data_IF_333037240428
#
_entry.id   IF_333037240428
#
_cell.length_a   1.000
_cell.length_b   1.000
_cell.length_c   1.000
_cell.angle_alpha   90.00
_cell.angle_beta   90.00
_cell.angle_gamma   90.00
#
_symmetry.space_group_name_H-M   'P 1'
#
loop_
_entity.id
_entity.type
_entity.pdbx_description
1 polymer ?
#
# COMPACT_ATOMS: atom_id res chain seq x y z
N UNK A 1 -17.24 2.52 8.32
CA UNK A 1 -15.86 2.65 7.29
C UNK A 1 -17.10 3.87 5.97
N UNK A 2 -16.68 4.79 5.76
CA UNK A 2 -16.83 6.11 4.86
C UNK A 2 -15.87 5.03 3.59
N UNK A 3 -16.42 4.51 2.59
CA UNK A 3 -15.79 4.85 1.30
C UNK A 3 -16.20 6.21 0.41
N UNK A 4 -15.11 6.38 0.42
CA UNK A 4 -15.25 7.72 -0.38
C UNK A 4 -15.50 7.12 -1.94
N UNK A 5 -16.86 7.70 -2.72
CA UNK A 5 -17.36 6.92 -3.76
C UNK A 5 -16.30 7.75 -5.05
N UNK A 6 -15.34 7.07 -5.28
CA UNK A 6 -14.42 7.72 -6.65
C UNK A 6 -15.50 8.38 -7.85
N UNK A 7 -15.65 9.53 -7.82
CA UNK A 7 -16.11 10.48 -8.98
C UNK A 7 -14.99 9.83 -10.12
N UNK A 8 -15.56 8.75 -11.13
CA UNK A 8 -14.83 8.56 -12.66
C UNK A 8 -15.11 9.87 -13.41
N UNK A 9 -14.08 10.71 -12.83
CA UNK A 9 -14.35 12.01 -14.49
C UNK A 9 -13.08 10.77 -15.44
N UNK A 10 -13.24 10.14 -16.41
CA UNK A 10 -12.04 9.11 -17.74
C UNK A 10 -11.18 10.36 -17.62
N UNK A 11 -9.52 10.63 -16.86
CA UNK A 11 -8.33 11.06 -17.78
C UNK A 11 -7.89 11.63 -17.39
N UNK A 12 -7.73 12.29 -15.98
CA UNK A 12 -6.75 13.47 -15.47
C UNK A 12 -6.64 12.86 -14.13
N UNK A 13 -5.36 12.31 -14.08
CA UNK A 13 -4.56 12.27 -12.83
C UNK A 13 -4.55 13.31 -11.69
N UNK A 14 -4.64 13.54 -10.51
CA UNK A 14 -4.79 14.42 -9.64
C UNK A 14 -3.61 15.04 -9.87
N UNK A 15 -3.65 16.19 -9.86
CA UNK A 15 -2.17 16.93 -9.50
C UNK A 15 -1.38 16.22 -8.27
N UNK A 16 -0.10 16.88 -7.97
CA UNK A 16 0.53 16.15 -6.52
C UNK A 16 0.18 17.41 -5.86
N UNK A 17 -0.11 18.29 -6.30
CA UNK A 17 -0.54 18.93 -4.95
C UNK A 17 -2.16 19.81 -4.86
N UNK A 18 -2.97 18.80 -5.46
CA UNK A 18 -4.09 18.37 -5.46
C UNK A 18 -4.57 17.15 -4.37
N UNK A 19 -3.43 16.13 -4.56
CA UNK A 19 -3.15 15.51 -3.61
C UNK A 19 -2.57 15.45 -2.53
N UNK A 20 -1.83 16.56 -2.89
CA UNK A 20 -1.66 16.85 -1.19
C UNK A 20 -2.60 17.37 -0.26
N UNK A 21 -3.32 18.24 -0.58
CA UNK A 21 -4.35 19.11 -0.19
C UNK A 21 -5.40 18.25 0.72
N UNK A 22 -5.56 17.22 -0.55
CA UNK A 22 -6.62 16.02 -0.20
C UNK A 22 -5.99 15.25 1.10
N UNK A 23 -4.99 14.71 1.22
CA UNK A 23 -3.77 14.09 2.48
C UNK A 23 -4.32 15.15 3.78
N UNK A 24 -3.59 16.55 3.51
CA UNK A 24 -3.92 17.29 4.66
C UNK A 24 -5.13 17.63 5.13
N UNK A 25 -5.78 17.51 4.15
CA UNK A 25 -7.56 17.85 4.64
C UNK A 25 -7.89 16.39 5.87
N UNK A 26 -7.48 15.49 4.99
CA UNK A 26 -7.98 14.30 6.01
C UNK A 26 -7.63 14.26 7.23
N UNK A 27 -6.30 14.72 7.18
CA UNK A 27 -5.56 15.01 8.58
C UNK A 27 -5.88 15.82 9.37
N UNK A 28 -6.26 16.65 8.61
CA UNK A 28 -7.16 17.62 9.83
C UNK A 28 -8.74 17.31 10.37
N UNK A 29 -9.33 16.01 9.58
CA UNK A 29 -10.34 15.73 10.14
C UNK A 29 -10.36 14.52 11.14
N UNK A 30 -9.78 14.84 12.35
CA UNK A 30 -9.17 14.51 13.27
C UNK A 30 -9.84 13.42 14.56
N UNK A 31 -10.96 13.06 13.81
CA UNK A 31 -11.47 11.68 14.23
C UNK A 31 -11.35 10.50 13.55
N UNK A 32 -10.40 10.38 12.58
CA UNK A 32 -10.27 9.39 12.25
C UNK A 32 -8.64 8.51 12.47
N UNK A 33 -8.62 7.39 12.51
CA UNK A 33 -7.94 6.48 13.49
C UNK A 33 -6.50 6.24 12.39
N UNK A 34 -7.21 6.01 11.17
CA UNK A 34 -5.82 6.22 10.20
C UNK A 34 -6.49 6.55 8.82
N UNK A 35 -6.02 7.26 7.95
CA UNK A 35 -6.25 7.69 6.55
C UNK A 35 -5.07 6.51 5.56
N UNK A 36 -5.81 5.97 4.79
CA UNK A 36 -5.34 5.03 3.42
C UNK A 36 -4.96 6.15 2.04
N UNK A 37 -4.12 5.94 1.96
CA UNK A 37 -3.76 6.65 0.25
C UNK A 37 -3.60 5.42 -0.60
N UNK A 38 -4.29 5.07 -1.98
CA UNK A 38 -3.72 4.27 -2.99
C UNK A 38 -3.09 5.02 -3.82
N UNK A 39 -1.69 4.76 -4.10
CA UNK A 39 -0.72 5.47 -5.10
C UNK A 39 -0.59 4.29 -6.01
N UNK A 40 -1.15 3.28 -6.28
CA UNK A 40 -0.85 2.30 -7.36
C UNK A 40 -1.14 3.01 -8.86
N UNK A 41 -1.65 3.98 -8.92
CA UNK A 41 -1.65 4.61 -10.19
C UNK A 41 -0.59 5.52 -10.04
N UNK A 42 -0.47 6.20 -9.50
CA UNK A 42 0.50 7.43 -9.59
C UNK A 42 2.01 6.94 -10.18
N UNK A 43 1.95 7.51 -11.14
CA UNK A 43 3.53 7.47 -12.00
C UNK A 43 4.39 8.42 -11.51
N UNK A 44 4.01 8.71 -10.73
CA UNK A 44 5.04 10.04 -10.55
C UNK A 44 6.13 9.98 -9.00
N UNK A 45 6.91 10.87 -9.51
CA UNK A 45 8.01 10.76 -8.42
C UNK A 45 7.50 11.11 -7.22
N UNK A 46 7.28 10.16 -6.16
CA UNK A 46 6.63 10.13 -4.79
C UNK A 46 7.11 11.43 -3.89
N UNK A 47 8.32 11.63 -3.92
CA UNK A 47 9.13 12.66 -3.64
C UNK A 47 8.16 13.61 -2.02
N UNK A 48 7.86 14.61 -3.19
CA UNK A 48 7.23 15.86 -2.07
C UNK A 48 6.00 14.88 -1.69
N UNK A 49 5.03 14.06 -1.89
CA UNK A 49 4.08 13.30 -1.51
C UNK A 49 4.07 12.58 -0.52
N UNK A 50 5.86 11.59 -0.58
CA UNK A 50 5.74 10.79 0.15
C UNK A 50 6.06 11.50 1.63
N UNK A 51 6.61 12.59 1.26
CA UNK A 51 6.76 13.56 2.74
C UNK A 51 5.46 13.64 3.54
N UNK A 52 4.35 13.91 3.13
CA UNK A 52 3.14 14.06 3.87
C UNK A 52 2.82 13.10 4.54
N UNK A 53 3.20 11.34 4.29
CA UNK A 53 2.67 10.57 4.44
C UNK A 53 3.27 9.98 5.76
N UNK A 54 2.51 9.62 6.66
CA UNK A 54 3.64 9.25 7.91
C UNK A 54 3.96 7.79 7.77
N UNK A 55 4.06 6.86 6.75
CA UNK A 55 4.43 5.63 6.07
C UNK A 55 3.88 5.43 5.15
N UNK A 56 4.78 4.48 4.10
CA UNK A 56 4.87 4.38 2.56
C UNK A 56 4.71 2.27 2.88
N UNK A 57 4.05 2.28 2.51
CA UNK A 57 4.00 0.34 2.71
C UNK A 57 4.13 0.06 0.82
N UNK A 58 4.87 -0.94 0.85
CA UNK A 58 4.97 -0.80 -0.83
C UNK A 58 4.17 -2.83 -0.75
N UNK A 59 3.55 -2.92 -1.44
CA UNK A 59 2.97 -4.40 -1.88
C UNK A 59 3.29 -4.99 -3.57
N UNK A 60 4.46 -6.14 -2.66
CA UNK A 60 5.11 -6.74 -3.50
C UNK A 60 4.50 -8.10 -3.69
N UNK A 61 4.17 -8.16 -5.23
CA UNK A 61 3.77 -9.67 -6.11
C UNK A 61 5.61 -10.32 -5.87
N UNK A 62 4.82 -11.50 -5.23
CA UNK A 62 6.29 -12.59 -5.10
C UNK A 62 6.76 -13.19 -6.44
N UNK A 63 7.14 -12.18 -7.06
CA UNK A 63 7.53 -12.54 -8.29
C UNK A 63 9.26 -11.05 -8.56
N UNK A 64 10.22 -12.02 -9.54
CA UNK A 64 11.28 -11.36 -9.61
C UNK A 64 11.04 -10.10 -9.88
N UNK A 65 10.65 -9.90 -11.12
CA UNK A 65 10.56 -8.25 -11.55
C UNK A 65 9.48 -7.46 -10.86
N UNK A 66 8.86 -7.57 -10.07
CA UNK A 66 8.21 -6.90 -8.79
C UNK A 66 9.08 -6.40 -7.60
N UNK A 67 9.54 -7.45 -7.45
CA UNK A 67 10.25 -7.32 -6.39
C UNK A 67 12.36 -6.45 -7.10
N UNK A 68 12.37 -6.52 -8.19
CA UNK A 68 13.35 -5.52 -8.79
C UNK A 68 12.82 -4.06 -8.64
N UNK A 69 11.06 -4.04 -9.04
CA UNK A 69 10.53 -2.44 -9.58
C UNK A 69 10.44 -2.19 -7.88
N UNK A 70 10.33 -3.29 -7.09
CA UNK A 70 9.92 -2.70 -5.71
C UNK A 70 11.20 -1.94 -5.15
N UNK A 71 12.55 -2.65 -5.25
CA UNK A 71 13.95 -2.44 -4.85
C UNK A 71 13.88 -0.46 -5.11
N UNK A 72 13.90 -0.33 -6.65
CA UNK A 72 14.02 0.72 -7.19
C UNK A 72 13.14 1.83 -6.26
N UNK A 73 11.88 1.61 -6.34
CA UNK A 73 10.66 2.38 -5.63
C UNK A 73 11.29 2.50 -4.08
N UNK A 74 11.81 1.90 -3.75
CA UNK A 74 12.39 1.96 -1.89
C UNK A 74 13.55 2.51 -1.68
N UNK A 75 14.00 2.57 -2.96
CA UNK A 75 15.45 3.32 -3.16
C UNK A 75 15.13 4.90 -3.37
N UNK A 76 14.37 4.91 -4.42
CA UNK A 76 13.78 6.25 -4.14
C UNK A 76 12.80 7.13 -3.03
N UNK A 77 12.48 6.15 -2.59
CA UNK A 77 11.51 6.84 -1.10
C UNK A 77 12.49 6.77 -0.25
N UNK A 78 13.73 6.27 -0.01
CA UNK A 78 14.84 6.25 0.70
C UNK A 78 15.50 8.01 0.41
N UNK A 79 15.60 8.08 -0.77
CA UNK A 79 16.72 9.15 -0.90
C UNK A 79 15.38 10.68 -0.33
N UNK A 80 14.57 10.35 -0.39
CA UNK A 80 13.36 11.29 -0.33
C UNK A 80 12.65 11.18 1.18
N UNK A 81 13.59 10.68 1.96
CA UNK A 81 13.76 10.53 3.40
C UNK A 81 12.36 9.54 4.96
N UNK A 82 11.81 8.85 3.45
CA UNK A 82 11.01 7.58 3.75
C UNK A 82 12.06 6.26 3.80
N UNK A 83 11.27 5.31 5.27
CA UNK A 83 11.70 4.39 5.47
C UNK A 83 10.54 3.52 4.85
N UNK A 84 9.95 2.84 4.14
CA UNK A 84 9.32 1.99 3.20
C UNK A 84 9.35 0.32 3.97
N UNK A 85 7.85 -0.11 4.48
CA UNK A 85 8.04 -1.46 4.69
C UNK A 85 7.53 -2.41 3.53
N UNK A 86 7.48 -3.63 3.38
CA UNK A 86 6.77 -4.17 2.62
C UNK A 86 5.64 -5.39 2.73
N UNK A 87 4.79 -5.76 2.32
CA UNK A 87 4.21 -6.64 2.45
C UNK A 87 3.75 -7.43 0.99
N UNK A 88 4.00 -8.48 1.19
CA UNK A 88 5.00 -9.84 0.33
C UNK A 88 3.07 -10.43 -0.36
N UNK A 89 3.03 -10.05 -1.08
CA UNK A 89 1.56 -11.00 -1.88
C UNK A 89 2.06 -12.02 -2.96
N UNK A 90 1.76 -13.31 -2.36
CA UNK A 90 1.61 -14.76 -2.82
C UNK A 90 1.31 -14.74 -3.81
N UNK A 91 1.25 -15.47 -4.71
CA UNK A 91 0.57 -16.10 -5.54
C UNK A 91 0.77 -17.48 -5.66
N UNK A 92 0.17 -18.88 -7.08
CA UNK A 92 0.07 -20.11 -6.60
C UNK A 92 1.36 -21.01 -7.18
N UNK A 93 2.36 -19.32 -7.93
CA UNK A 93 3.52 -19.75 -8.03
C UNK A 93 4.74 -18.73 -7.73
N UNK A 94 5.08 -18.79 -6.85
CA UNK A 94 6.07 -17.36 -5.93
C UNK A 94 7.37 -17.82 -6.39
N UNK A 95 7.99 -17.47 -6.98
CA UNK A 95 9.40 -17.13 -6.95
C UNK A 95 10.46 -16.58 -5.80
N UNK A 96 10.05 -15.38 -5.45
CA UNK A 96 10.55 -14.77 -4.24
C UNK A 96 9.78 -15.33 -2.70
N UNK A 97 10.65 -15.39 -1.44
CA UNK A 97 10.27 -15.32 -0.24
C UNK A 97 9.87 -13.77 0.87
N UNK A 98 9.93 -13.86 1.64
CA UNK A 98 9.86 -12.41 2.24
C UNK A 98 11.27 -12.03 2.77
N UNK A 99 12.32 -13.44 3.20
CA UNK A 99 13.55 -13.17 3.18
C UNK A 99 14.04 -11.93 1.91
N UNK A 100 13.81 -13.12 0.73
CA UNK A 100 14.28 -12.20 -0.28
C UNK A 100 13.80 -10.36 -0.30
N UNK A 101 11.89 -10.09 -0.55
CA UNK A 101 11.87 -9.24 -0.91
C UNK A 101 12.10 -8.26 0.40
N UNK A 102 12.89 -8.81 1.56
CA UNK A 102 13.10 -7.98 2.99
C UNK A 102 14.74 -7.03 2.40
N UNK A 103 15.35 -8.05 1.62
CA UNK A 103 16.73 -7.96 0.99
C UNK A 103 16.64 -6.72 -0.09
N UNK A 104 15.43 -6.76 -0.98
CA UNK A 104 15.89 -6.53 -1.81
C UNK A 104 14.92 -5.45 -2.23
N UNK A 105 13.99 -4.84 -0.73
CA UNK A 105 13.45 -3.57 -0.55
C UNK A 105 14.46 -2.88 0.72
N UNK A 106 15.34 -3.75 1.05
CA UNK A 106 16.08 -3.01 2.17
C UNK A 106 14.94 -2.90 3.99
N UNK A 107 13.73 -3.01 3.45
CA UNK A 107 12.84 -2.85 4.76
C UNK A 107 12.21 -4.55 5.42
N UNK A 108 11.40 -4.15 6.54
CA UNK A 108 10.68 -5.29 7.33
C UNK A 108 9.46 -5.59 6.15
N UNK A 109 9.34 -6.83 5.71
CA UNK A 109 7.91 -7.25 5.70
C UNK A 109 7.69 -7.76 6.47
N UNK A 110 6.45 -7.06 6.74
CA UNK A 110 5.73 -6.52 7.61
C UNK A 110 3.88 -7.26 7.65
N UNK A 111 3.95 -8.41 6.47
CA UNK A 111 3.01 -9.58 6.52
C UNK A 111 2.81 -10.03 5.69
N UNK A 112 2.65 -10.95 5.10
CA UNK A 112 2.12 -11.79 3.88
C UNK A 112 0.73 -12.01 3.58
N UNK A 113 0.66 -11.52 2.20
CA UNK A 113 -0.98 -11.59 1.71
C UNK A 113 -0.88 -13.13 0.71
N UNK A 114 -1.82 -14.66 0.98
CA UNK A 114 -1.71 -15.53 0.62
C UNK A 114 -2.68 -15.20 -0.71
N UNK A 115 -2.24 -16.18 -1.81
CA UNK A 115 -3.24 -16.33 -2.45
C UNK A 115 -4.60 -17.08 -1.75
N UNK A 116 -5.74 -16.32 -2.49
CA UNK A 116 -7.42 -16.16 -1.92
C UNK A 116 -8.08 -16.91 -2.95
N UNK A 117 -8.15 -17.97 -3.12
CA UNK A 117 -8.98 -18.39 -4.11
C UNK A 117 -10.53 -17.63 -4.71
N UNK A 118 -10.84 -17.27 -5.66
CA UNK A 118 -11.88 -16.46 -6.03
C UNK A 118 -12.19 -15.43 -5.34
N UNK A 119 -10.94 -14.51 -4.37
CA UNK A 119 -11.47 -13.54 -4.16
C UNK A 119 -11.17 -12.44 -4.77
N UNK A 120 -10.77 -12.03 -5.71
CA UNK A 120 -10.80 -11.10 -7.08
C UNK A 120 -12.08 -11.50 -7.78
N UNK A 121 -12.57 -12.35 -8.24
CA UNK A 121 -13.94 -12.40 -8.92
C UNK A 121 -15.07 -11.62 -7.80
N UNK A 122 -14.92 -12.40 -6.48
CA UNK A 122 -15.53 -11.91 -5.31
C UNK A 122 -15.87 -10.25 -5.71
N UNK A 123 -14.65 -9.61 -5.36
CA UNK A 123 -14.46 -8.63 -4.98
C UNK A 123 -15.18 -7.60 -6.26
N UNK A 124 -14.74 -8.09 -7.70
CA UNK A 124 -15.86 -7.57 -8.70
C UNK A 124 -16.48 -7.72 -8.80
N UNK A 125 -17.47 -8.80 -8.52
CA UNK A 125 -18.70 -8.88 -8.68
C UNK A 125 -19.72 -8.79 -7.46
N UNK A 126 -19.23 -8.29 -6.20
CA UNK A 126 -20.06 -8.35 -5.27
C UNK A 126 -19.12 -7.35 -3.88
N UNK A 127 -18.28 -6.74 -4.59
CA UNK A 127 -17.29 -5.68 -3.72
C UNK A 127 -16.91 -6.58 -2.25
N UNK A 128 -16.09 -6.16 -1.35
CA UNK A 128 -15.11 -6.64 -0.22
C UNK A 128 -16.51 -7.77 0.19
N UNK A 129 -16.11 -8.83 0.69
CA UNK A 129 -16.71 -9.17 1.89
C UNK A 129 -16.70 -8.37 3.25
N UNK A 130 -18.01 -9.17 3.68
CA UNK A 130 -18.48 -8.31 5.00
C UNK A 130 -17.40 -9.30 6.05
N UNK A 131 -16.37 -10.27 6.11
CA UNK A 131 -16.13 -11.53 6.90
C UNK A 131 -14.98 -11.32 5.93
N UNK A 132 -13.44 -10.75 5.97
CA UNK A 132 -12.48 -11.11 5.30
C UNK A 132 -11.77 -12.59 5.68
N UNK A 133 -10.92 -13.09 4.84
CA UNK A 133 -10.34 -13.99 5.57
C UNK A 133 -9.24 -13.36 6.46
N UNK A 134 -9.03 -15.34 7.69
CA UNK A 134 -8.33 -14.90 8.70
C UNK A 134 -6.94 -14.23 8.19
N UNK A 135 -6.08 -14.67 7.56
CA UNK A 135 -4.80 -14.00 6.98
C UNK A 135 -4.61 -12.03 6.32
N UNK A 136 -5.94 -11.90 5.78
CA UNK A 136 -6.15 -10.68 5.09
C UNK A 136 -6.15 -9.79 6.22
N UNK A 137 -7.18 -10.19 7.58
CA UNK A 137 -7.33 -9.40 8.98
C UNK A 137 -5.96 -9.28 9.55
N UNK A 138 -5.32 -10.39 9.52
CA UNK A 138 -4.05 -10.25 9.90
C UNK A 138 -3.24 -9.38 9.41
N UNK A 139 -3.08 -9.48 8.25
CA UNK A 139 -2.11 -8.53 6.77
C UNK A 139 -2.72 -6.88 7.52
N UNK A 140 -3.99 -6.72 7.27
CA UNK A 140 -4.54 -5.10 7.54
C UNK A 140 -4.52 -5.24 9.07
N UNK A 141 -4.30 -5.43 9.93
CA UNK A 141 -3.68 -5.47 11.36
C UNK A 141 -2.45 -4.97 11.10
N UNK A 142 -1.54 -5.66 10.77
CA UNK A 142 0.20 -5.42 10.53
C UNK A 142 0.22 -4.45 9.84
N UNK A 143 -0.15 -4.00 9.40
CA UNK A 143 -0.49 -2.26 8.21
C UNK A 143 -0.95 -1.43 9.38
N UNK A 144 -2.21 -1.48 10.03
CA UNK A 144 -2.68 -0.70 10.65
C UNK A 144 -2.05 -0.59 12.18
N UNK A 145 -1.73 -1.77 12.62
CA UNK A 145 -0.92 -1.53 14.19
C UNK A 145 0.45 -1.11 14.36
N UNK A 146 1.04 -1.49 13.04
CA UNK A 146 1.81 -0.73 13.30
C UNK A 146 2.39 1.09 12.52
N UNK A 147 1.72 1.02 11.85
CA UNK A 147 1.47 2.49 11.39
C UNK A 147 0.36 3.33 13.04
N UNK A 148 0.26 2.76 14.10
CA UNK A 148 -0.01 3.51 15.56
C UNK A 148 1.20 3.64 16.26
N UNK A 149 2.65 2.84 15.52
CA UNK A 149 3.87 3.12 16.77
C UNK A 149 4.67 4.51 16.95
N UNK A 150 4.38 5.19 15.72
CA UNK A 150 5.36 6.30 15.42
C UNK A 150 4.40 7.54 15.89
N UNK A 151 3.52 7.78 17.21
CA UNK A 151 3.21 8.60 17.62
C UNK A 151 3.90 8.82 18.85
#
# INVERSE_FOLDING_TARGET
LSAARRTESPGREPAAEELEEAVGSLRQAAELAAVLVDLSAARRPLGDLAACLGRVVIVVPAEVRAGAAAAGLAADLRAGGQEPVAVLRRRAWSGLDSGDVSRLVGGAVIAELPDVPGLAKRVDTAGLPARLPRALRRAARAVLGDAGRDR
#
